data_IF_901904000693
#
_entry.id   IF_901904000693
#
_cell.length_a   1.000
_cell.length_b   1.000
_cell.length_c   1.000
_cell.angle_alpha   90.00
_cell.angle_beta   90.00
_cell.angle_gamma   90.00
#
_symmetry.space_group_name_H-M   'P 1'
#
loop_
_entity.id
_entity.type
_entity.pdbx_description
1 polymer ?
#
# COMPACT_ATOMS: atom_id res chain seq x y z
N UNK A 1 -9.31 1.13 10.42
CA UNK A 1 -9.79 1.55 11.44
C UNK A 1 -9.48 3.44 11.13
N UNK A 2 -7.72 3.70 10.97
CA UNK A 2 -7.77 5.54 10.79
C UNK A 2 -8.46 6.19 9.84
N UNK A 3 -9.14 5.81 8.31
CA UNK A 3 -10.15 5.99 7.67
C UNK A 3 -11.59 6.29 8.39
N UNK A 4 -11.86 5.17 9.38
CA UNK A 4 -13.44 5.53 9.99
C UNK A 4 -13.28 6.76 11.23
N UNK A 5 -12.39 6.84 11.74
CA UNK A 5 -12.13 7.27 13.13
C UNK A 5 -11.63 9.08 12.52
N UNK A 6 -11.08 8.84 11.59
CA UNK A 6 -10.85 10.44 10.82
C UNK A 6 -11.81 10.96 9.66
N UNK A 7 -12.36 10.06 9.82
CA UNK A 7 -13.58 10.27 8.47
C UNK A 7 -12.79 10.58 7.23
N UNK A 8 -12.18 10.47 6.69
CA UNK A 8 -11.26 10.63 5.60
C UNK A 8 -10.95 9.10 4.84
N UNK A 9 -11.74 9.05 3.24
CA UNK A 9 -11.85 8.06 2.70
C UNK A 9 -10.21 7.57 2.16
N UNK A 10 -10.32 6.36 1.96
CA UNK A 10 -9.47 5.38 1.26
C UNK A 10 -9.83 5.55 -0.05
N UNK A 11 -8.74 5.70 -0.76
CA UNK A 11 -8.47 5.50 -1.92
C UNK A 11 -8.62 3.88 -2.84
N UNK A 12 -9.53 3.68 -3.67
CA UNK A 12 -10.21 2.51 -4.14
C UNK A 12 -9.01 1.59 -4.73
N UNK A 13 -8.31 2.95 -5.61
CA UNK A 13 -7.20 2.06 -6.81
C UNK A 13 -5.92 1.74 -5.86
N UNK A 14 -5.88 1.38 -4.71
CA UNK A 14 -4.34 0.72 -3.89
C UNK A 14 -4.74 -0.53 -2.98
N UNK A 15 -4.00 -0.75 -3.28
CA UNK A 15 -3.74 -2.30 -2.36
C UNK A 15 -2.62 -2.18 -1.46
N UNK A 16 -3.09 -2.50 -0.39
CA UNK A 16 -1.38 -3.10 0.55
C UNK A 16 -1.23 -4.21 1.17
N UNK A 17 -0.04 -4.67 1.24
CA UNK A 17 -0.26 -6.22 1.92
C UNK A 17 1.09 -5.63 2.85
N UNK A 18 1.88 -6.19 4.08
CA UNK A 18 2.33 -6.17 4.92
C UNK A 18 1.90 -6.08 7.09
N UNK A 19 3.03 -6.65 7.32
CA UNK A 19 2.68 -7.12 8.93
C UNK A 19 3.05 -5.66 8.92
N UNK A 20 2.44 -5.28 10.37
CA UNK A 20 2.41 -4.10 11.05
C UNK A 20 2.91 -3.81 12.87
N UNK A 21 3.83 -3.56 13.07
CA UNK A 21 4.44 -3.72 14.62
C UNK A 21 3.75 -2.67 15.34
N UNK A 22 3.52 -2.73 16.63
CA UNK A 22 2.92 -1.28 17.46
C UNK A 22 3.25 -0.33 17.49
N UNK A 23 4.81 -0.17 16.76
CA UNK A 23 5.53 1.07 16.49
C UNK A 23 5.84 1.64 15.34
N UNK A 24 4.61 1.31 14.46
CA UNK A 24 4.63 1.49 13.04
C UNK A 24 5.45 1.17 11.86
N UNK A 25 6.02 0.13 12.48
CA UNK A 25 7.37 -0.58 11.11
C UNK A 25 6.33 -1.72 10.16
N UNK A 26 6.90 -1.36 9.61
CA UNK A 26 5.88 -2.70 8.05
C UNK A 26 6.88 -3.78 7.79
N UNK A 27 6.55 -4.60 8.24
CA UNK A 27 7.48 -6.24 8.12
C UNK A 27 7.34 -6.83 6.75
N UNK A 28 8.26 -7.61 6.28
CA UNK A 28 8.21 -8.41 5.07
C UNK A 28 6.69 -9.40 5.36
N UNK A 29 6.09 -10.06 3.99
CA UNK A 29 5.19 -10.48 4.23
C UNK A 29 6.14 -11.82 2.71
N UNK A 30 5.42 -13.16 3.38
CA UNK A 30 5.53 -14.18 2.16
C UNK A 30 4.58 -14.02 1.13
N UNK A 31 4.63 -14.78 -0.19
CA UNK A 31 3.92 -15.30 -1.04
C UNK A 31 3.58 -13.46 -2.20
N UNK A 32 4.37 -12.50 -2.08
CA UNK A 32 4.64 -11.63 -2.91
C UNK A 32 3.70 -11.53 -4.18
N UNK A 33 4.10 -12.44 -4.60
CA UNK A 33 4.28 -13.05 -6.61
C UNK A 33 2.73 -13.21 -6.72
N UNK A 34 1.80 -14.02 -5.54
CA UNK A 34 0.47 -14.16 -5.98
C UNK A 34 -0.30 -13.31 -5.67
N UNK A 35 0.08 -12.24 -4.71
CA UNK A 35 -0.43 -10.85 -3.81
C UNK A 35 -1.15 -10.42 -5.04
N UNK A 36 0.55 -9.98 -5.97
CA UNK A 36 0.61 -8.77 -7.02
C UNK A 36 0.23 -9.53 -8.42
N UNK A 37 0.25 -10.85 -8.65
CA UNK A 37 -0.82 -11.06 -9.36
C UNK A 37 -2.59 -10.93 -9.29
N UNK A 38 -3.16 -11.35 -8.42
CA UNK A 38 -3.79 -10.72 -7.68
C UNK A 38 -4.52 -9.30 -7.45
N UNK A 39 -3.54 -8.59 -7.25
CA UNK A 39 -4.13 -6.95 -6.90
C UNK A 39 -4.23 -6.41 -8.69
N UNK A 40 -3.58 -6.75 -9.94
CA UNK A 40 -3.37 -6.92 -11.27
C UNK A 40 -4.47 -7.35 -11.90
N UNK A 41 -4.82 -8.66 -11.33
CA UNK A 41 -6.31 -9.02 -11.86
C UNK A 41 -7.29 -8.75 -10.79
N UNK A 42 -7.44 -7.90 -10.08
CA UNK A 42 -8.42 -7.25 -9.23
C UNK A 42 -8.48 -5.48 -10.13
N UNK A 43 -7.59 -5.36 -11.55
CA UNK A 43 -7.17 -4.02 -11.78
C UNK A 43 -7.18 -2.82 -10.88
N UNK A 44 -6.03 -3.24 -9.87
CA UNK A 44 -5.77 -2.10 -8.60
C UNK A 44 -4.68 -1.23 -9.85
N UNK A 45 -4.45 0.03 -9.27
CA UNK A 45 -3.52 0.58 -9.82
C UNK A 45 -2.32 1.12 -9.52
N UNK A 46 -2.41 0.95 -7.71
CA UNK A 46 -1.18 0.96 -7.21
C UNK A 46 -0.53 -0.05 -6.03
N UNK A 47 0.34 -0.74 -6.11
CA UNK A 47 0.50 -1.58 -4.69
C UNK A 47 1.26 -1.16 -3.78
N UNK A 48 1.14 -1.19 -2.64
CA UNK A 48 1.83 -0.81 -1.26
C UNK A 48 2.69 -2.20 -0.94
N UNK A 49 4.05 -2.10 -1.06
CA UNK A 49 4.41 -3.25 -0.23
C UNK A 49 5.51 -3.39 0.65
N UNK A 50 6.02 -3.69 1.48
CA UNK A 50 7.34 -3.82 2.48
C UNK A 50 8.42 -3.86 1.83
N UNK A 51 9.21 -2.20 2.03
CA UNK A 51 10.23 -1.93 1.60
C UNK A 51 11.55 -3.69 1.86
N UNK A 52 11.38 -4.06 2.60
CA UNK A 52 12.43 -5.60 2.44
C UNK A 52 11.70 -6.22 1.35
N UNK A 53 10.77 -6.39 1.36
CA UNK A 53 10.25 -7.50 -0.05
C UNK A 53 11.07 -6.80 -1.06
N UNK A 54 11.74 -5.90 -1.46
CA UNK A 54 12.12 -5.13 -2.93
C UNK A 54 12.68 -6.27 -3.57
N UNK A 55 13.42 -7.66 -2.86
CA UNK A 55 14.00 -8.48 -3.47
C UNK A 55 13.59 -9.87 -4.29
N UNK A 56 12.17 -9.77 -3.37
CA UNK A 56 11.18 -11.23 -3.70
C UNK A 56 10.56 -10.21 -5.03
N UNK A 57 10.43 -9.05 -5.49
CA UNK A 57 9.81 -8.51 -6.70
C UNK A 57 10.30 -8.77 -8.04
N UNK A 58 11.51 -9.76 -7.81
CA UNK A 58 12.46 -10.38 -8.67
C UNK A 58 11.68 -11.48 -9.64
N UNK A 59 11.04 -11.88 -8.50
CA UNK A 59 10.40 -12.70 -8.66
C UNK A 59 8.59 -13.02 -9.93
N UNK A 60 8.62 -11.67 -10.05
CA UNK A 60 6.82 -11.22 -10.15
C UNK A 60 7.37 -10.83 -11.66
N UNK A 61 6.48 -11.21 -12.72
CA UNK A 61 6.56 -11.26 -13.98
C UNK A 61 6.30 -9.90 -14.12
N UNK A 62 7.56 -9.47 -15.72
CA UNK A 62 7.72 -8.20 -15.93
C UNK A 62 6.33 -7.34 -16.49
N UNK A 63 5.64 -8.18 -17.23
CA UNK A 63 4.32 -7.81 -17.84
C UNK A 63 3.30 -7.31 -16.99
N UNK A 64 3.48 -7.75 -15.12
CA UNK A 64 2.58 -7.67 -14.28
C UNK A 64 3.38 -5.87 -13.53
N UNK A 65 4.46 -5.97 -12.98
CA UNK A 65 4.93 -5.19 -12.53
C UNK A 65 5.36 -3.73 -13.26
N UNK A 66 5.04 -3.82 -15.33
CA UNK A 66 5.08 -2.88 -16.00
C UNK A 66 3.17 -2.09 -15.95
N UNK A 67 2.51 -2.89 -15.24
CA UNK A 67 0.84 -2.59 -15.14
C UNK A 67 1.13 -2.11 -13.95
N UNK A 68 1.79 -2.00 -12.68
CA UNK A 68 1.31 -1.47 -11.72
C UNK A 68 2.21 -0.23 -10.60
N UNK A 69 1.73 0.31 -10.23
CA UNK A 69 2.40 1.36 -9.59
C UNK A 69 3.17 0.52 -8.47
N UNK A 70 3.96 -0.19 -8.39
CA UNK A 70 5.09 -0.81 -6.76
C UNK A 70 5.51 0.17 -5.93
N UNK A 71 4.81 0.74 -4.72
CA UNK A 71 5.38 1.52 -3.96
C UNK A 71 5.90 0.90 -2.57
N UNK A 72 7.32 1.00 -2.43
CA UNK A 72 7.75 0.46 -0.83
C UNK A 72 7.64 1.46 0.05
N UNK A 73 7.31 0.66 1.35
CA UNK A 73 6.85 1.16 1.78
C UNK A 73 7.33 0.77 3.61
N UNK A 74 7.99 1.39 4.50
CA UNK A 74 8.89 0.97 5.86
C UNK A 74 8.21 1.53 6.98
N UNK A 75 7.27 2.39 6.88
CA UNK A 75 6.55 3.14 7.90
C UNK A 75 5.12 3.32 7.83
N UNK A 76 4.26 2.95 8.74
CA UNK A 76 2.73 3.12 8.57
C UNK A 76 2.20 4.88 8.56
N UNK A 77 3.00 5.81 8.53
CA UNK A 77 2.78 6.52 8.39
C UNK A 77 2.59 7.13 6.32
N UNK A 78 3.73 6.45 6.04
CA UNK A 78 4.14 6.31 4.00
C UNK A 78 2.50 5.79 3.96
N UNK A 79 2.30 4.57 4.68
CA UNK A 79 1.16 3.84 4.13
C UNK A 79 -0.08 4.76 4.02
N UNK A 80 -0.32 5.37 5.41
CA UNK A 80 -1.47 6.36 5.58
C UNK A 80 -1.91 7.57 4.80
N UNK A 81 -0.52 8.22 4.69
CA UNK A 81 -0.31 9.22 3.38
C UNK A 81 -0.21 8.68 2.41
N UNK A 82 -0.26 7.84 1.67
CA UNK A 82 -0.61 7.12 0.29
C UNK A 82 -1.90 6.96 -0.08
N UNK A 83 -2.39 6.43 1.02
CA UNK A 83 -3.82 5.07 0.78
C UNK A 83 -5.23 6.60 1.79
N UNK A 84 -4.92 7.61 1.99
CA UNK A 84 -6.08 8.22 2.27
C UNK A 84 -6.30 9.47 1.53
N UNK A 85 -7.22 10.07 1.16
CA UNK A 85 -7.79 10.96 0.80
C UNK A 85 -7.37 12.15 1.66
N UNK A 86 -6.50 13.10 0.93
CA UNK A 86 -6.38 13.94 1.90
C UNK A 86 -7.35 15.29 1.42
N UNK A 87 -8.48 15.44 2.51
CA UNK A 87 -9.53 16.12 2.45
C UNK A 87 -8.85 18.11 2.85
N UNK A 88 -8.64 18.83 2.11
CA UNK A 88 -8.22 19.97 2.66
C UNK A 88 -9.31 20.74 3.32
N UNK A 89 -10.29 20.35 3.45
CA UNK A 89 -11.46 20.70 5.07
C UNK A 89 -11.25 20.34 6.21
N UNK A 90 -10.34 19.36 6.25
CA UNK A 90 -10.30 19.11 7.76
C UNK A 90 -8.73 19.23 8.40
N UNK A 91 -8.36 19.96 7.18
CA UNK A 91 -6.95 20.82 7.91
C UNK A 91 -7.13 22.27 7.74
N UNK A 92 -8.05 22.60 7.84
CA UNK A 92 -8.40 24.12 8.02
C UNK A 92 -8.93 24.36 9.39
N UNK A 93 -9.55 23.70 10.13
CA UNK A 93 -10.12 23.64 11.80
C UNK A 93 -8.85 23.77 12.59
N UNK A 94 -7.99 23.79 12.39
CA UNK A 94 -6.89 23.78 13.53
C UNK A 94 -5.98 25.41 13.68
#
# INVERSE_FOLDING_TARGET
LASALTKCPVRHDIAMTGEITLRGRVLPIGGLKEKIVAANRARIKTVLIPAENKRDLEDVPETVKKKLNIVLVSHMDEVLDQALIKDDRITKEK
#
